data_IF_369024478665
#
_entry.id   IF_369024478665
#
_cell.length_a   1.000
_cell.length_b   1.000
_cell.length_c   1.000
_cell.angle_alpha   90.00
_cell.angle_beta   90.00
_cell.angle_gamma   90.00
#
_symmetry.space_group_name_H-M   'P 1'
#
loop_
_entity.id
_entity.type
_entity.pdbx_description
1 polymer ?
#
# COMPACT_ATOMS: atom_id res chain seq x y z
N UNK A 1 -20.52 26.55 31.56
CA UNK A 1 -19.63 25.43 31.28
C UNK A 1 -19.37 25.26 29.63
N UNK A 2 -18.25 25.97 29.44
CA UNK A 2 -18.13 26.16 27.75
C UNK A 2 -16.50 25.65 28.22
N UNK A 3 -16.43 23.95 27.85
CA UNK A 3 -14.98 23.46 27.63
C UNK A 3 -14.47 23.71 26.49
N UNK A 4 -13.37 24.27 26.20
CA UNK A 4 -12.45 23.72 24.97
C UNK A 4 -12.86 23.61 23.24
N UNK A 5 -13.05 24.92 22.86
CA UNK A 5 -12.48 24.83 20.93
C UNK A 5 -10.80 24.44 21.81
N UNK A 6 -10.70 23.49 21.34
CA UNK A 6 -8.94 22.91 20.84
C UNK A 6 -8.34 23.96 19.93
N UNK A 7 -7.56 24.57 20.04
CA UNK A 7 -7.09 25.27 18.83
C UNK A 7 -6.23 24.84 17.57
N UNK A 8 -7.43 24.39 16.69
CA UNK A 8 -6.91 23.61 15.28
C UNK A 8 -5.65 24.73 14.95
N UNK A 9 -4.77 24.01 14.82
CA UNK A 9 -3.24 24.73 13.74
C UNK A 9 -4.25 25.39 13.08
N UNK A 10 -4.17 27.07 12.94
CA UNK A 10 -4.59 27.36 11.29
C UNK A 10 -4.71 26.65 10.00
N UNK A 11 -5.47 25.59 9.39
CA UNK A 11 -5.15 24.61 8.86
C UNK A 11 -5.97 25.25 7.46
N UNK A 12 -5.15 25.22 6.55
CA UNK A 12 -5.64 25.80 4.94
C UNK A 12 -7.16 24.27 4.95
N UNK A 13 -8.24 25.84 4.07
CA UNK A 13 -9.48 24.67 3.94
C UNK A 13 -9.61 24.18 2.98
N UNK A 14 -10.63 23.35 2.66
CA UNK A 14 -10.50 22.86 1.54
C UNK A 14 -10.90 23.54 0.28
N UNK A 15 -10.54 23.44 -1.23
CA UNK A 15 -10.85 24.24 -2.20
C UNK A 15 -12.20 24.04 -2.82
N UNK A 16 -11.98 22.72 -2.50
CA UNK A 16 -13.61 22.28 -2.87
C UNK A 16 -15.12 22.82 -2.18
N UNK A 17 -14.86 23.38 -1.15
CA UNK A 17 -16.01 23.99 -0.44
C UNK A 17 -16.46 25.25 -0.75
N UNK A 18 -17.69 25.06 -0.96
CA UNK A 18 -18.68 26.37 -1.09
C UNK A 18 -17.89 27.57 -0.56
N UNK A 19 -18.04 27.62 1.26
CA UNK A 19 -17.14 28.13 1.90
C UNK A 19 -15.14 28.24 1.49
N UNK A 20 -15.02 27.80 0.55
CA UNK A 20 -13.70 27.27 0.28
C UNK A 20 -12.41 28.18 0.73
N UNK A 21 -11.01 27.47 1.05
CA UNK A 21 -9.41 28.90 0.96
C UNK A 21 -9.53 28.50 -0.40
N UNK A 22 -9.32 29.70 -0.89
CA UNK A 22 -8.72 29.66 -2.15
C UNK A 22 -6.59 30.41 -1.94
N UNK A 23 -6.92 29.65 -0.49
CA UNK A 23 -5.17 30.16 -0.37
C UNK A 23 -4.30 29.05 -1.05
N UNK A 24 -4.88 27.84 -1.18
CA UNK A 24 -3.79 26.91 -1.84
C UNK A 24 -4.01 26.86 -3.39
N UNK A 25 -4.26 27.72 -3.97
CA UNK A 25 -4.31 28.32 -5.52
C UNK A 25 -3.08 28.99 -5.76
N UNK A 26 -2.33 29.36 -4.83
CA UNK A 26 -1.52 30.10 -5.02
C UNK A 26 0.08 29.51 -4.95
N UNK A 27 1.18 29.16 -6.27
CA UNK A 27 1.80 28.32 -5.99
C UNK A 27 3.23 28.28 -4.56
N UNK A 28 3.33 29.89 -4.67
CA UNK A 28 4.42 29.95 -3.94
C UNK A 28 3.80 29.42 -2.21
N UNK A 29 2.31 29.39 -2.18
CA UNK A 29 1.59 29.14 -0.89
C UNK A 29 1.56 27.50 -0.82
N UNK A 30 1.63 26.77 -1.61
CA UNK A 30 1.47 25.61 -2.21
C UNK A 30 3.10 24.76 -1.56
N UNK A 31 3.73 25.52 -2.26
CA UNK A 31 5.15 25.12 -1.80
C UNK A 31 5.04 25.34 -0.06
N UNK A 32 5.47 26.52 0.05
CA UNK A 32 5.49 26.87 1.81
C UNK A 32 4.50 25.95 2.70
N UNK A 33 3.31 25.56 2.18
CA UNK A 33 2.62 24.63 3.11
C UNK A 33 3.26 23.30 3.17
N UNK A 34 3.59 22.99 1.91
CA UNK A 34 4.55 21.11 1.62
C UNK A 34 5.44 21.57 2.36
N UNK A 35 6.46 22.53 2.82
CA UNK A 35 7.49 22.58 3.77
C UNK A 35 6.99 22.41 4.94
N UNK A 36 6.32 23.25 4.86
CA UNK A 36 5.48 23.10 6.95
C UNK A 36 5.17 21.77 7.10
N UNK A 37 4.31 20.86 6.30
CA UNK A 37 3.86 19.53 6.60
C UNK A 37 4.93 18.81 6.43
N UNK A 38 5.89 18.86 5.59
CA UNK A 38 7.14 18.04 5.60
C UNK A 38 8.09 18.47 7.29
N UNK A 39 8.07 19.49 7.72
CA UNK A 39 8.89 19.92 8.59
C UNK A 39 8.00 18.96 9.75
N UNK A 40 6.89 19.88 10.10
CA UNK A 40 5.91 18.78 11.17
C UNK A 40 5.73 17.61 11.29
N UNK A 41 5.93 16.73 10.41
CA UNK A 41 5.50 15.06 10.13
C UNK A 41 6.75 14.67 9.66
N UNK A 42 7.94 15.13 10.11
CA UNK A 42 9.01 14.82 9.75
C UNK A 42 9.52 14.18 8.57
N UNK A 43 8.70 14.95 7.56
CA UNK A 43 8.66 13.99 5.92
C UNK A 43 10.28 14.48 5.50
N UNK A 44 10.82 15.69 6.25
CA UNK A 44 11.95 15.96 5.33
C UNK A 44 13.21 15.28 6.21
N UNK A 45 12.94 14.14 7.06
CA UNK A 45 14.31 12.69 7.09
C UNK A 45 14.40 11.86 5.84
N UNK A 46 13.32 12.41 4.81
CA UNK A 46 13.33 12.08 3.08
C UNK A 46 14.23 13.30 2.41
N UNK A 47 14.39 14.37 2.98
CA UNK A 47 15.56 15.30 2.32
C UNK A 47 16.84 15.13 2.13
N UNK A 48 17.45 14.35 3.04
CA UNK A 48 18.64 14.31 3.00
C UNK A 48 19.28 13.03 2.29
N UNK A 49 18.28 12.48 0.95
CA UNK A 49 18.18 11.63 0.16
C UNK A 49 18.15 12.83 -0.88
N UNK A 50 18.24 13.96 -0.90
CA UNK A 50 18.30 14.82 -1.82
C UNK A 50 19.60 14.33 -3.42
N UNK A 51 20.58 13.37 -3.30
CA UNK A 51 21.12 13.29 -3.90
C UNK A 51 20.84 11.66 -4.15
N UNK A 52 19.91 10.94 -3.74
CA UNK A 52 20.21 9.46 -3.96
C UNK A 52 18.32 9.65 -4.99
N UNK A 53 17.68 10.43 -4.51
CA UNK A 53 16.19 9.86 -5.08
C UNK A 53 15.44 9.22 -4.13
N UNK A 54 14.18 9.48 -3.55
CA UNK A 54 13.46 9.01 -2.32
C UNK A 54 12.92 7.25 -2.80
N UNK A 55 13.44 6.96 -4.01
CA UNK A 55 13.39 5.43 -4.64
C UNK A 55 14.40 4.81 -4.13
N UNK A 56 16.01 5.58 -4.40
CA UNK A 56 16.83 4.86 -3.79
C UNK A 56 17.14 4.44 -2.55
N UNK A 57 16.23 5.38 -1.35
CA UNK A 57 16.56 4.83 -0.15
C UNK A 57 15.58 3.74 -0.14
N UNK A 58 14.21 3.68 -0.88
CA UNK A 58 13.16 2.93 -0.47
C UNK A 58 13.79 1.16 -1.21
N UNK A 59 14.45 1.52 -1.99
CA UNK A 59 15.30 0.16 -3.02
C UNK A 59 16.50 -0.20 -2.30
N UNK A 60 17.00 0.83 -1.45
CA UNK A 60 18.63 0.00 -1.01
C UNK A 60 18.82 -0.37 -0.03
N UNK A 61 17.14 -0.02 1.15
CA UNK A 61 17.27 -1.05 2.69
C UNK A 61 15.76 -2.09 2.32
N UNK A 62 16.10 -3.21 2.13
CA UNK A 62 15.00 -4.19 1.89
C UNK A 62 14.11 -4.30 2.97
N UNK A 63 14.61 -3.74 4.20
CA UNK A 63 13.87 -3.52 5.84
C UNK A 63 14.02 -2.29 5.90
N UNK A 64 12.96 -1.55 5.64
CA UNK A 64 13.13 0.11 5.56
C UNK A 64 12.37 0.27 7.45
N UNK A 65 12.83 -0.03 8.70
CA UNK A 65 12.34 0.23 9.62
C UNK A 65 12.65 1.71 10.00
N UNK A 66 13.02 2.87 9.04
CA UNK A 66 13.50 4.21 9.16
C UNK A 66 12.25 4.58 8.28
N UNK A 67 11.93 4.56 7.17
CA UNK A 67 10.35 4.73 6.57
C UNK A 67 9.38 4.53 7.84
N UNK A 68 9.15 3.50 8.09
CA UNK A 68 8.23 2.91 8.67
C UNK A 68 7.93 3.81 10.09
N UNK A 69 9.21 3.52 10.77
CA UNK A 69 9.53 4.10 12.14
C UNK A 69 8.34 6.04 11.44
N UNK A 70 8.96 6.61 10.95
CA UNK A 70 8.92 8.03 10.48
C UNK A 70 7.69 8.24 10.21
N UNK A 71 6.78 7.70 9.45
CA UNK A 71 5.77 7.23 8.81
C UNK A 71 4.55 6.91 9.86
N UNK A 72 4.80 6.30 10.09
CA UNK A 72 3.83 5.67 11.88
C UNK A 72 4.13 6.60 12.66
N UNK A 73 4.79 7.30 13.29
CA UNK A 73 4.98 7.86 14.18
C UNK A 73 4.05 9.29 13.80
N UNK A 74 3.92 9.83 13.72
CA UNK A 74 3.02 11.12 13.17
C UNK A 74 1.33 10.92 13.34
N UNK A 75 0.62 11.84 13.90
CA UNK A 75 -0.85 11.47 14.37
C UNK A 75 -1.40 11.83 13.13
N UNK A 76 -2.01 10.88 12.85
CA UNK A 76 -2.79 10.04 11.54
C UNK A 76 -3.49 11.09 10.91
N UNK A 77 -4.42 11.57 10.96
CA UNK A 77 -5.21 12.15 10.67
C UNK A 77 -5.48 13.29 9.97
N UNK A 78 -4.74 14.13 10.76
CA UNK A 78 -4.51 15.52 10.45
C UNK A 78 -3.35 15.63 9.22
N UNK A 79 -2.62 14.48 9.00
CA UNK A 79 -1.69 14.95 8.21
C UNK A 79 -2.33 14.98 6.69
N UNK A 80 -3.36 13.80 7.08
CA UNK A 80 -3.69 12.83 5.38
C UNK A 80 -4.64 14.12 4.98
N UNK A 81 -5.74 14.95 5.80
CA UNK A 81 -6.68 15.84 5.85
C UNK A 81 -5.72 16.64 4.79
N UNK A 82 -4.38 16.91 5.64
CA UNK A 82 -3.84 18.37 5.03
C UNK A 82 -3.16 18.19 4.07
N UNK A 83 -2.43 17.08 3.75
CA UNK A 83 -2.07 16.58 2.25
C UNK A 83 -3.08 16.34 1.11
N UNK A 84 -4.70 16.16 1.46
CA UNK A 84 -5.52 16.09 0.40
C UNK A 84 -5.87 17.77 0.33
N UNK A 85 -6.25 18.29 1.60
CA UNK A 85 -6.16 19.65 0.79
C UNK A 85 -5.17 20.35 -0.42
N UNK A 86 -3.83 20.17 -0.10
CA UNK A 86 -2.75 20.28 -0.34
C UNK A 86 -2.91 20.00 -2.18
N UNK A 87 -3.08 18.86 -2.25
CA UNK A 87 -3.46 18.06 -3.67
C UNK A 87 -4.93 18.69 -4.30
N UNK A 88 -6.07 18.96 -3.62
CA UNK A 88 -6.94 19.85 -4.38
C UNK A 88 -6.44 21.01 -4.83
N UNK A 89 -5.70 21.83 -3.35
CA UNK A 89 -5.11 22.98 -4.00
C UNK A 89 -4.58 23.21 -5.53
N UNK A 90 -3.42 22.31 -5.68
CA UNK A 90 -2.60 22.24 -6.60
C UNK A 90 -3.52 21.68 -7.94
N UNK A 91 -4.08 20.75 -8.09
CA UNK A 91 -5.39 20.01 -9.29
C UNK A 91 -6.01 21.83 -9.74
N UNK A 92 -6.46 22.44 -8.23
CA UNK A 92 -7.77 23.13 -8.77
C UNK A 92 -6.78 24.71 -9.39
N UNK A 93 -5.39 24.58 -8.89
CA UNK A 93 -4.63 25.23 -9.62
C UNK A 93 -4.22 25.28 -11.07
N UNK A 94 -4.39 23.76 -11.45
CA UNK A 94 -3.95 23.60 -12.47
C UNK A 94 -2.23 23.34 -13.16
N UNK A 95 -1.35 23.37 -11.68
CA UNK A 95 0.06 23.55 -11.84
C UNK A 95 0.43 21.89 -11.73
N UNK A 96 1.50 21.98 -12.90
CA UNK A 96 1.94 20.74 -13.48
C UNK A 96 3.34 21.12 -13.52
N UNK A 97 4.38 20.95 -12.80
CA UNK A 97 5.68 20.92 -12.95
C UNK A 97 6.44 20.22 -11.85
N UNK A 98 7.45 20.26 -12.16
CA UNK A 98 8.63 19.15 -11.21
C UNK A 98 8.42 19.53 -9.78
N UNK A 99 8.03 20.40 -8.82
CA UNK A 99 7.54 20.31 -7.87
C UNK A 99 5.90 19.62 -7.32
N UNK A 100 5.37 19.80 -8.13
CA UNK A 100 3.60 18.93 -8.37
C UNK A 100 3.97 17.61 -8.32
N UNK A 101 4.67 17.03 -9.67
CA UNK A 101 5.35 15.80 -9.01
C UNK A 101 6.14 15.06 -7.83
N UNK A 102 6.71 15.99 -6.86
CA UNK A 102 7.53 15.46 -5.80
C UNK A 102 6.55 14.93 -5.13
N UNK A 103 5.45 16.16 -4.93
CA UNK A 103 4.29 16.43 -3.79
C UNK A 103 3.42 15.39 -4.19
N UNK A 104 3.32 14.28 -5.65
CA UNK A 104 2.18 13.81 -5.36
C UNK A 104 3.02 12.28 -5.25
N UNK A 105 4.29 11.93 -5.58
CA UNK A 105 4.98 10.88 -5.13
C UNK A 105 5.08 10.95 -3.78
N UNK A 106 5.78 11.41 -3.01
CA UNK A 106 5.61 11.29 -1.40
C UNK A 106 4.43 11.68 -1.07
N UNK A 107 3.40 12.37 -1.35
CA UNK A 107 1.58 11.75 -1.02
C UNK A 107 1.21 10.23 -0.94
N UNK A 108 1.86 9.78 -2.14
CA UNK A 108 1.28 7.90 -2.74
C UNK A 108 1.88 7.46 -1.82
N UNK A 109 3.18 7.49 -1.81
CA UNK A 109 4.34 7.00 -0.76
C UNK A 109 3.80 6.70 0.72
N UNK A 110 3.70 7.89 1.05
CA UNK A 110 3.12 7.75 2.53
C UNK A 110 1.50 7.68 2.88
N UNK A 111 0.68 7.61 2.16
CA UNK A 111 -0.62 7.08 2.02
C UNK A 111 -0.39 5.59 1.68
N UNK A 112 0.54 5.06 0.77
CA UNK A 112 0.77 3.41 0.87
C UNK A 112 1.03 2.97 2.28
N UNK A 113 2.13 3.32 2.72
CA UNK A 113 2.84 2.79 3.73
C UNK A 113 1.40 3.01 4.99
N UNK A 114 0.64 4.06 4.92
CA UNK A 114 -0.53 4.17 6.07
C UNK A 114 -1.56 3.39 5.54
N UNK A 115 -1.29 2.40 4.55
CA UNK A 115 -2.66 1.58 3.93
C UNK A 115 -4.12 2.62 3.31
N UNK A 116 -3.65 4.04 3.70
CA UNK A 116 -4.78 4.84 3.18
C UNK A 116 -5.17 4.87 2.00
N UNK A 117 -6.07 3.89 0.94
CA UNK A 117 -6.43 4.16 -0.73
C UNK A 117 -7.07 4.91 -0.95
N UNK A 118 -7.57 5.78 -0.13
CA UNK A 118 -8.17 7.22 -0.61
C UNK A 118 -7.48 8.19 -1.17
N UNK A 119 -6.25 8.15 -0.20
CA UNK A 119 -5.55 9.00 -0.52
C UNK A 119 -4.08 8.65 -1.78
N UNK A 120 -3.95 7.82 -1.66
CA UNK A 120 -2.83 7.10 -2.38
C UNK A 120 -3.52 6.43 -3.80
N UNK A 121 -4.29 6.42 -4.27
CA UNK A 121 -5.03 5.96 -5.33
C UNK A 121 -5.03 7.04 -6.33
N UNK A 122 -5.53 8.05 -6.04
CA UNK A 122 -5.94 9.24 -7.03
C UNK A 122 -4.77 9.72 -6.99
N UNK A 123 -3.42 9.80 -6.02
CA UNK A 123 -2.36 10.31 -6.26
C UNK A 123 -1.65 9.89 -7.13
N UNK A 124 -1.34 8.28 -7.27
CA UNK A 124 -1.06 7.67 -8.51
C UNK A 124 -1.92 7.62 -9.73
N UNK A 125 -3.11 7.62 -9.82
CA UNK A 125 -3.36 7.77 -11.13
C UNK A 125 -3.25 9.33 -11.55
N UNK A 126 -3.18 10.68 -10.71
CA UNK A 126 -2.87 11.47 -11.44
C UNK A 126 -1.35 11.28 -12.15
N UNK A 127 -0.67 10.92 -11.03
CA UNK A 127 0.32 10.69 -11.76
C UNK A 127 1.36 10.27 -12.97
N UNK A 128 0.33 8.84 -13.57
CA UNK A 128 0.38 8.32 -14.56
C UNK A 128 -0.46 8.78 -15.42
N UNK A 129 -2.02 9.09 -15.21
CA UNK A 129 -2.77 9.74 -16.05
C UNK A 129 -2.27 11.14 -16.88
N UNK A 130 -1.52 11.96 -15.85
CA UNK A 130 -1.72 13.48 -15.99
C UNK A 130 -0.06 14.11 -16.32
N UNK A 131 0.29 13.93 -14.79
CA UNK A 131 1.76 14.49 -14.64
C UNK A 131 2.89 14.05 -15.64
N UNK A 132 3.26 12.50 -15.24
CA UNK A 132 4.34 12.17 -16.47
C UNK A 132 3.80 11.95 -17.85
N UNK A 133 2.77 11.97 -18.63
CA UNK A 133 2.92 11.87 -19.85
C UNK A 133 2.90 13.41 -20.19
N UNK A 134 2.55 14.42 -18.95
CA UNK A 134 2.49 15.95 -19.57
C UNK A 134 4.05 16.19 -19.64
N UNK A 135 4.93 16.01 -18.54
CA UNK A 135 6.48 16.05 -18.05
C UNK A 135 7.36 15.35 -19.31
N UNK A 136 7.07 14.07 -20.03
CA UNK A 136 7.54 13.62 -20.50
C UNK A 136 8.86 12.57 -19.61
N UNK A 137 8.35 12.52 -18.67
CA UNK A 137 8.94 11.60 -17.37
C UNK A 137 8.38 10.20 -17.09
N UNK A 138 7.28 9.73 -18.30
CA UNK A 138 6.97 8.21 -18.28
C UNK A 138 8.00 7.11 -18.52
N UNK A 139 9.41 6.85 -18.94
CA UNK A 139 10.67 6.45 -18.77
C UNK A 139 11.43 6.48 -17.67
N UNK A 140 11.16 7.87 -16.50
CA UNK A 140 11.58 8.10 -15.94
C UNK A 140 11.89 6.44 -14.79
N UNK A 141 12.72 7.04 -13.51
CA UNK A 141 12.65 5.14 -12.94
C UNK A 141 11.62 5.53 -11.53
N UNK A 142 11.34 6.60 -11.45
CA UNK A 142 9.94 7.28 -10.46
C UNK A 142 8.49 6.45 -11.09
N UNK A 143 8.78 6.99 -12.38
CA UNK A 143 7.50 6.47 -13.30
C UNK A 143 6.92 4.90 -13.48
N UNK A 144 8.55 3.86 -13.83
CA UNK A 144 8.62 3.06 -13.61
C UNK A 144 7.86 2.30 -11.69
N UNK A 145 8.32 3.06 -10.85
CA UNK A 145 7.81 2.60 -9.39
C UNK A 145 6.60 3.08 -9.06
N UNK A 146 5.62 3.89 -9.48
CA UNK A 146 4.61 4.27 -8.96
C UNK A 146 3.71 3.50 -10.07
N UNK A 147 4.31 2.93 -11.59
CA UNK A 147 3.58 1.82 -12.50
C UNK A 147 3.40 0.35 -11.88
N UNK A 148 4.37 0.18 -10.84
CA UNK A 148 4.40 -1.22 -10.26
C UNK A 148 3.85 -0.75 -9.01
N UNK A 149 3.33 -0.19 -8.49
CA UNK A 149 2.27 -0.06 -7.19
C UNK A 149 1.26 0.05 -7.46
N UNK A 150 0.97 0.75 -8.62
CA UNK A 150 -0.33 0.99 -9.38
C UNK A 150 -1.43 -0.59 -9.48
N UNK A 151 0.11 -1.41 -10.48
CA UNK A 151 -0.21 -2.86 -11.04
C UNK A 151 -0.25 -3.80 -9.71
N UNK A 152 0.46 -3.96 -8.75
CA UNK A 152 0.47 -4.17 -7.20
C UNK A 152 -1.03 -4.21 -6.79
N UNK A 153 -1.61 -3.01 -6.78
CA UNK A 153 -2.99 -2.76 -5.70
C UNK A 153 -3.86 -3.24 -6.85
N UNK A 154 -3.56 -3.31 -7.89
CA UNK A 154 -4.98 -4.11 -9.12
C UNK A 154 -4.59 -5.65 -8.46
N UNK A 155 -3.40 -6.17 -8.15
CA UNK A 155 -3.36 -7.69 -8.12
C UNK A 155 -4.13 -7.61 -6.75
N UNK A 156 -3.15 -7.33 -5.61
CA UNK A 156 -3.36 -7.30 -4.38
C UNK A 156 -4.49 -6.68 -3.80
N UNK A 157 -4.88 -5.71 -3.95
CA UNK A 157 -6.04 -4.63 -3.04
C UNK A 157 -7.11 -4.93 -3.98
N UNK A 158 -7.32 -4.74 -4.66
CA UNK A 158 -8.64 -4.34 -5.98
C UNK A 158 -9.18 -6.04 -6.43
N UNK A 159 -8.08 -6.82 -6.50
CA UNK A 159 -8.29 -7.81 -7.58
C UNK A 159 -8.70 -7.38 -9.14
N UNK A 160 -8.53 -6.47 -9.81
CA UNK A 160 -8.99 -5.96 -10.68
C UNK A 160 -8.40 -6.41 -12.18
N UNK A 161 -8.29 -7.73 -12.28
CA UNK A 161 -7.65 -8.23 -13.75
C UNK A 161 -8.05 -7.42 -14.94
N UNK A 162 -9.20 -7.28 -15.41
CA UNK A 162 -9.48 -6.71 -16.50
C UNK A 162 -8.55 -5.12 -16.40
N UNK A 163 -8.81 -4.49 -15.75
CA UNK A 163 -8.12 -3.19 -15.25
C UNK A 163 -6.40 -3.25 -15.64
N UNK A 164 -6.12 -4.43 -14.60
CA UNK A 164 -4.18 -4.85 -15.01
C UNK A 164 -3.82 -5.26 -16.29
N UNK A 165 -4.88 -6.12 -17.21
CA UNK A 165 -4.44 -6.08 -18.62
C UNK A 165 -4.93 -4.93 -19.40
N UNK A 166 -5.74 -3.77 -19.07
CA UNK A 166 -5.41 -2.87 -19.92
C UNK A 166 -4.61 -1.82 -19.56
N UNK A 167 -3.69 -1.95 -18.43
CA UNK A 167 -3.02 -0.84 -17.75
C UNK A 167 -1.67 -1.47 -18.45
N UNK A 168 -1.42 -3.06 -18.43
CA UNK A 168 -0.61 -3.60 -19.23
C UNK A 168 -0.01 -3.08 -20.52
N UNK A 169 -1.22 -3.41 -21.22
CA UNK A 169 -0.99 -2.80 -23.25
C UNK A 169 -0.95 -1.62 -23.01
N UNK A 170 -1.36 -0.24 -22.49
CA UNK A 170 -1.18 0.43 -22.77
C UNK A 170 0.25 1.25 -21.90
N UNK A 171 0.99 0.99 -21.30
CA UNK A 171 2.16 1.20 -20.32
C UNK A 171 3.44 0.41 -21.25
N UNK A 172 3.34 -0.49 -21.53
CA UNK A 172 4.35 -1.63 -21.88
C UNK A 172 5.70 -1.89 -21.03
N UNK A 173 4.91 -2.11 -19.84
CA UNK A 173 5.48 -2.13 -18.21
C UNK A 173 5.88 -3.33 -18.46
N UNK A 174 7.31 -3.43 -18.13
CA UNK A 174 7.54 -4.99 -17.55
C UNK A 174 7.27 -5.00 -16.13
N UNK A 175 5.94 -5.79 -15.69
CA UNK A 175 5.78 -6.01 -14.58
C UNK A 175 5.87 -7.16 -13.54
N UNK A 176 7.67 -7.59 -13.99
CA UNK A 176 8.01 -8.26 -13.36
C UNK A 176 7.76 -8.81 -11.83
N UNK A 177 7.81 -8.28 -10.96
CA UNK A 177 6.55 -8.50 -9.40
C UNK A 177 5.22 -9.06 -9.62
N UNK A 178 4.62 -7.40 -9.93
CA UNK A 178 3.39 -7.37 -10.17
C UNK A 178 2.74 -8.87 -11.15
N UNK A 179 3.35 -9.44 -12.01
CA UNK A 179 3.02 -10.51 -13.07
C UNK A 179 3.04 -11.77 -11.95
N UNK A 180 4.70 -11.62 -11.29
CA UNK A 180 4.97 -13.03 -10.72
C UNK A 180 3.56 -13.07 -8.99
N UNK A 181 3.39 -11.64 -8.69
CA UNK A 181 2.21 -12.28 -7.77
C UNK A 181 0.86 -12.57 -8.25
N UNK A 182 0.61 -11.88 -9.40
CA UNK A 182 -0.06 -12.48 -10.02
C UNK A 182 -0.48 -14.51 -10.45
N UNK A 183 0.66 -14.64 -10.93
CA UNK A 183 0.59 -15.81 -10.94
C UNK A 183 0.36 -17.32 -9.75
N UNK A 184 1.11 -15.81 -8.79
CA UNK A 184 1.13 -16.88 -7.23
C UNK A 184 -0.53 -16.75 -6.88
N UNK A 185 -1.08 -15.72 -7.02
CA UNK A 185 -2.18 -15.63 -6.96
C UNK A 185 -3.60 -15.95 -7.31
N UNK A 186 -3.43 -16.53 -8.69
CA UNK A 186 -4.09 -17.32 -9.77
C UNK A 186 -4.29 -18.31 -9.61
N UNK A 187 -2.83 -19.44 -9.36
CA UNK A 187 -2.81 -20.80 -8.92
C UNK A 187 -2.46 -21.05 -7.78
N UNK A 188 -2.90 -20.00 -6.62
CA UNK A 188 -2.84 -20.69 -5.00
C UNK A 188 -1.47 -21.10 -4.83
N UNK A 189 -0.49 -20.23 -5.09
CA UNK A 189 0.99 -20.62 -4.78
C UNK A 189 1.37 -19.99 -3.80
N UNK A 190 1.29 -19.92 -2.70
CA UNK A 190 1.72 -19.65 -1.16
C UNK A 190 3.03 -19.44 -1.10
N UNK A 191 3.59 -20.47 -1.33
CA UNK A 191 5.31 -20.64 -1.21
C UNK A 191 5.88 -19.68 -1.46
N UNK A 192 5.74 -19.22 -3.36
CA UNK A 192 6.18 -18.62 -4.33
C UNK A 192 5.61 -17.27 -4.00
N UNK A 193 4.29 -17.18 -3.23
CA UNK A 193 4.05 -15.80 -2.45
C UNK A 193 4.70 -14.95 -1.99
N UNK A 194 5.06 -16.14 -0.60
CA UNK A 194 5.67 -15.79 0.39
C UNK A 194 7.00 -15.51 -0.14
N UNK A 195 7.85 -16.34 -0.67
CA UNK A 195 9.27 -15.72 -1.27
C UNK A 195 9.50 -14.70 -1.94
N UNK A 196 8.61 -14.49 -2.69
CA UNK A 196 8.45 -12.67 -3.76
C UNK A 196 8.36 -11.68 -2.64
N UNK A 197 7.34 -12.25 -1.40
CA UNK A 197 7.52 -11.16 -0.52
C UNK A 197 8.49 -10.85 0.61
N UNK A 198 9.39 -11.65 0.76
CA UNK A 198 10.19 -11.88 1.64
C UNK A 198 11.93 -11.34 1.29
N UNK A 199 11.83 -11.57 -0.35
CA UNK A 199 12.69 -11.52 -0.93
C UNK A 199 12.78 -10.54 -2.37
N UNK A 200 11.85 -10.04 -2.78
CA UNK A 200 12.28 -9.71 -4.08
C UNK A 200 11.28 -8.11 -3.90
N UNK A 201 10.24 -8.21 -2.78
CA UNK A 201 9.83 -6.87 -2.56
C UNK A 201 10.20 -6.13 -1.04
N UNK A 202 10.04 -4.74 -1.78
CA UNK A 202 10.57 -3.54 -1.19
C UNK A 202 9.58 -3.35 -0.24
N UNK A 203 9.37 -2.31 1.13
CA UNK A 203 9.10 -2.27 1.96
C UNK A 203 7.46 -1.55 1.34
N UNK A 204 7.54 -0.78 0.82
CA UNK A 204 6.28 -0.39 0.09
C UNK A 204 5.37 -1.26 -0.77
N UNK A 205 6.43 -2.30 -1.82
CA UNK A 205 5.50 -3.42 -2.58
C UNK A 205 5.08 -4.42 -1.51
N UNK A 206 6.03 -4.85 -0.37
CA UNK A 206 5.32 -5.52 1.01
C UNK A 206 4.15 -4.92 1.21
N UNK A 207 3.68 -3.55 1.77
CA UNK A 207 2.49 -2.97 2.38
C UNK A 207 1.87 -3.31 1.36
N UNK A 208 1.60 -3.15 -0.06
CA UNK A 208 0.74 -3.15 -0.97
C UNK A 208 0.04 -5.10 -1.12
N UNK A 209 1.52 -5.75 -0.95
CA UNK A 209 1.14 -7.62 -1.00
C UNK A 209 0.71 -8.04 -0.13
N UNK A 210 1.05 -7.20 1.62
CA UNK A 210 -0.03 -7.57 2.65
C UNK A 210 -1.37 -7.44 2.68
N UNK A 211 -1.95 -6.66 1.49
CA UNK A 211 -3.41 -6.85 1.22
C UNK A 211 -3.96 -8.24 0.67
N UNK A 212 -2.97 -8.81 0.32
CA UNK A 212 -3.66 -9.76 -0.48
C UNK A 212 -3.23 -11.41 0.46
N UNK A 213 -2.43 -11.38 1.43
CA UNK A 213 -2.07 -12.39 2.25
C UNK A 213 -3.05 -13.43 3.12
N UNK A 214 -4.13 -12.31 3.51
CA UNK A 214 -4.93 -13.23 4.18
C UNK A 214 -5.67 -13.93 2.95
N UNK A 215 -6.29 -13.67 2.02
CA UNK A 215 -6.58 -14.52 0.92
C UNK A 215 -6.04 -15.56 0.47
N UNK A 216 -4.39 -15.25 0.17
CA UNK A 216 -3.97 -16.50 -0.14
C UNK A 216 -3.63 -17.37 0.87
N UNK A 217 -3.56 -17.33 2.04
CA UNK A 217 -3.58 -17.93 3.49
C UNK A 217 -4.74 -18.91 3.70
N UNK A 218 -5.77 -18.29 3.55
CA UNK A 218 -7.14 -18.75 3.71
C UNK A 218 -7.25 -19.85 2.33
N UNK A 219 -7.08 -19.69 1.23
CA UNK A 219 -6.86 -20.59 0.36
C UNK A 219 -5.85 -21.29 0.38
N UNK A 220 -5.03 -21.12 0.85
CA UNK A 220 -3.86 -22.43 1.51
C UNK A 220 -4.01 -23.16 2.16
N UNK A 221 -5.02 -22.95 3.41
CA UNK A 221 -5.74 -23.53 4.58
C UNK A 221 -6.86 -24.21 4.04
N UNK A 222 -7.85 -24.13 2.94
CA UNK A 222 -8.61 -24.51 2.56
C UNK A 222 -8.13 -25.92 2.12
N UNK A 223 -6.97 -25.29 0.65
CA UNK A 223 -6.71 -26.66 0.34
C UNK A 223 -6.15 -27.78 1.04
N UNK A 224 -5.40 -27.42 2.38
CA UNK A 224 -4.74 -28.06 3.53
C UNK A 224 -5.60 -28.98 3.87
N UNK A 225 -7.43 -28.22 4.72
CA UNK A 225 -8.18 -28.81 5.09
C UNK A 225 -8.68 -30.07 3.41
N UNK A 226 -8.61 -29.86 2.35
CA UNK A 226 -9.21 -30.65 1.52
C UNK A 226 -8.30 -31.78 1.27
N UNK A 227 -7.31 -31.49 1.38
CA UNK A 227 -6.14 -32.49 1.05
C UNK A 227 -5.73 -33.40 2.25
N UNK A 228 -5.70 -32.96 3.42
CA UNK A 228 -5.29 -33.62 4.87
C UNK A 228 -5.93 -33.99 5.51
N UNK A 229 -6.62 -35.10 6.24
CA UNK A 229 -6.92 -35.39 7.68
C UNK A 229 -6.63 -34.89 8.68
N UNK A 230 -5.18 -35.17 9.10
CA UNK A 230 -4.59 -33.96 10.18
C UNK A 230 -3.41 -33.79 9.32
N UNK A 231 -2.92 -32.94 10.60
CA UNK A 231 -1.23 -31.88 9.64
C UNK A 231 -0.85 -31.74 11.30
N UNK A 232 0.76 -32.17 11.05
CA UNK A 232 1.25 -31.55 12.54
C UNK A 232 0.74 -30.11 12.85
N UNK A 233 0.31 -29.51 13.95
CA UNK A 233 0.25 -27.73 14.34
C UNK A 233 1.85 -27.05 13.73
N UNK A 234 2.78 -27.45 13.98
CA UNK A 234 4.15 -26.70 14.04
C UNK A 234 4.22 -26.52 12.46
N UNK A 235 4.18 -27.59 11.70
CA UNK A 235 4.15 -27.38 10.33
C UNK A 235 2.99 -26.38 9.70
N UNK A 236 2.07 -26.40 9.84
CA UNK A 236 0.58 -25.40 9.46
C UNK A 236 1.19 -23.87 9.79
N UNK A 237 1.75 -23.77 11.29
CA UNK A 237 2.54 -22.69 11.75
C UNK A 237 3.58 -21.99 10.56
N UNK A 238 4.33 -23.11 10.78
CA UNK A 238 5.40 -23.04 9.66
C UNK A 238 5.10 -22.41 8.39
N UNK A 239 4.17 -23.13 7.56
CA UNK A 239 3.99 -22.23 6.84
C UNK A 239 2.99 -21.21 6.06
N UNK A 240 1.91 -21.04 7.47
CA UNK A 240 1.23 -19.80 7.29
C UNK A 240 1.58 -18.98 8.03
N UNK A 241 2.93 -18.62 8.98
CA UNK A 241 3.22 -17.52 9.87
C UNK A 241 2.18 -16.68 10.18
N UNK A 242 0.97 -17.46 10.13
CA UNK A 242 -0.03 -16.15 11.29
C UNK A 242 -1.05 -16.84 11.34
N UNK A 243 -0.74 -17.18 13.04
CA UNK A 243 -1.27 -17.56 14.24
C UNK A 243 -3.04 -17.53 13.95
N UNK A 244 -3.14 -15.97 13.98
CA UNK A 244 -4.46 -15.52 14.17
C UNK A 244 -5.41 -16.05 13.28
N UNK A 245 -4.70 -15.95 12.05
CA UNK A 245 -5.63 -16.76 10.68
C UNK A 245 -6.04 -18.29 10.45
N UNK A 246 -4.85 -18.77 11.45
CA UNK A 246 -4.90 -20.10 11.00
C UNK A 246 -6.66 -20.84 12.44
N UNK A 247 -6.08 -19.89 13.29
CA UNK A 247 -7.38 -19.85 14.61
C UNK A 247 -8.54 -19.74 13.82
N UNK A 248 -8.48 -18.51 13.29
CA UNK A 248 -10.01 -18.11 12.83
C UNK A 248 -10.04 -19.03 11.65
N UNK A 249 -9.38 -19.49 10.91
CA UNK A 249 -9.94 -20.95 9.76
C UNK A 249 -10.35 -21.63 10.77
N UNK A 250 -9.82 -22.13 11.60
CA UNK A 250 -10.02 -23.65 12.37
C UNK A 250 -11.27 -23.65 13.06
N UNK A 251 -11.75 -22.44 13.46
CA UNK A 251 -13.15 -22.15 14.37
C UNK A 251 -14.48 -22.60 13.13
N UNK A 252 -14.21 -21.62 11.43
CA UNK A 252 -14.69 -21.42 10.78
C UNK A 252 -15.11 -22.83 10.43
N UNK A 253 -14.46 -23.23 10.16
CA UNK A 253 -13.88 -24.85 9.12
C UNK A 253 -14.98 -26.06 10.61
N UNK A 254 -15.10 -25.60 12.17
CA UNK A 254 -14.69 -26.86 12.94
C UNK A 254 -13.08 -27.75 13.23
N UNK A 255 -12.15 -27.53 12.86
CA UNK A 255 -10.86 -28.25 12.90
C UNK A 255 -10.80 -27.77 14.54
N UNK A 256 -10.42 -29.33 14.69
CA UNK A 256 -9.74 -29.77 16.38
C UNK A 256 -8.65 -29.96 16.36
N UNK A 257 -7.88 -29.18 17.74
CA UNK A 257 -6.58 -29.65 17.91
C UNK A 257 -6.28 -30.69 18.95
N UNK A 258 -5.84 -31.54 18.62
CA UNK A 258 -5.20 -32.82 19.26
C UNK A 258 -4.05 -33.00 19.81
N UNK A 259 -3.49 -32.23 20.66
CA UNK A 259 -2.03 -32.04 21.28
C UNK A 259 -1.20 -31.90 19.99
N UNK A 260 -0.48 -31.83 19.11
CA UNK A 260 0.29 -31.57 17.89
C UNK A 260 -0.10 -31.71 17.07
N UNK A 261 -1.19 -32.48 16.63
CA UNK A 261 -2.26 -32.72 15.28
C UNK A 261 -3.41 -31.58 15.27
N UNK A 262 -3.53 -30.73 13.83
CA UNK A 262 -4.72 -30.12 13.83
C UNK A 262 -5.49 -30.98 12.59
N UNK A 263 -6.55 -31.84 13.09
CA UNK A 263 -7.39 -32.49 12.50
C UNK A 263 -8.82 -31.56 12.06
N UNK A 264 -8.07 -31.86 10.45
CA UNK A 264 -8.88 -31.09 9.52
C UNK A 264 -10.40 -31.71 9.10
N UNK A 265 -10.46 -32.92 9.28
CA UNK A 265 -11.43 -33.78 8.92
C UNK A 265 -12.23 -34.86 10.01
N UNK A 266 -13.13 -34.80 10.57
CA UNK A 266 -13.29 -36.05 11.28
C UNK A 266 -13.75 -37.53 10.41
N UNK A 267 -13.08 -38.58 10.72
CA UNK A 267 -12.82 -39.71 10.18
C UNK A 267 -14.25 -40.01 10.06
N UNK A 268 -15.01 -40.25 8.31
CA UNK A 268 -16.54 -40.71 9.24
C UNK A 268 -16.55 -41.89 10.00
N UNK A 269 -17.51 -42.35 10.55
CA UNK A 269 -17.61 -43.50 11.53
C UNK A 269 -18.09 -44.39 10.50
N UNK A 270 -17.10 -45.36 10.03
CA UNK A 270 -17.22 -46.98 9.39
C UNK A 270 -18.08 -47.27 10.46
N UNK A 271 -19.64 -47.77 10.41
CA UNK A 271 -20.05 -48.21 11.30
C UNK A 271 -19.94 -49.79 10.71
N UNK A 272 -19.61 -50.64 11.53
CA UNK A 272 -19.10 -52.01 11.18
C UNK A 272 -20.29 -52.49 11.37
#
# INVERSE_FOLDING_TARGET
MSRLKAARTEGYGYVSRVDGDQRLMVHETQETFFDELCAKYELKSLQDAATLGWLKLVNADPKLPVLEKYILASEDSDCLSSLRGLREGIVASGRKDAFTTDVFERIALFSIMRDHVESYRPSVKYLLDQLYPKLDLLESENAQHVRRWYLLHLVCVTGDFPELYRCRLDMRADSGLADLVLGCLLHGNYARWHKLYNTQANAVEQRLMSRSYDRISKHTLGVLGAAYMSASTTWVEDLVQNQDLIVEHAQEYGWTVEGDRLNTRRPKKIVA
#
